data_IF_816920509351
#
_entry.id   IF_816920509351
#
_cell.length_a   1.000
_cell.length_b   1.000
_cell.length_c   1.000
_cell.angle_alpha   90.00
_cell.angle_beta   90.00
_cell.angle_gamma   90.00
#
_symmetry.space_group_name_H-M   'P 1'
#
loop_
_entity.id
_entity.type
_entity.pdbx_description
1 polymer ?
#
# COMPACT_ATOMS: atom_id res chain seq x y z
N UNK A 1 -0.53 -0.84 -17.58
CA UNK A 1 -1.14 0.40 -16.57
C UNK A 1 -1.37 -0.45 -15.25
N UNK A 2 -1.32 0.42 -13.77
CA UNK A 2 -0.97 -0.03 -12.82
C UNK A 2 -2.61 0.06 -12.11
N UNK A 3 -2.96 -1.29 -12.17
CA UNK A 3 -4.19 -1.16 -10.77
C UNK A 3 -4.46 -2.15 -9.97
N UNK A 4 -5.24 -1.47 -8.71
CA UNK A 4 -5.38 -2.50 -7.48
C UNK A 4 -6.22 -3.92 -7.68
N UNK A 5 -6.18 -4.68 -7.36
CA UNK A 5 -6.99 -6.20 -7.37
C UNK A 5 -7.19 -6.94 -6.28
N UNK A 6 -7.81 -7.20 -5.77
CA UNK A 6 -8.89 -7.90 -4.57
C UNK A 6 -8.17 -9.49 -4.64
N UNK A 7 -8.11 -10.42 -4.01
CA UNK A 7 -8.12 -11.85 -3.71
C UNK A 7 -8.64 -11.89 -2.07
N UNK A 8 -9.92 -13.05 -2.07
CA UNK A 8 -10.82 -13.38 -1.09
C UNK A 8 -9.92 -14.65 -0.66
N UNK A 9 -8.96 -15.06 0.73
CA UNK A 9 -8.95 -16.47 0.87
C UNK A 9 -9.04 -16.74 2.12
N UNK A 10 -9.63 -17.67 2.68
CA UNK A 10 -9.96 -17.98 3.89
C UNK A 10 -11.50 -16.67 4.44
N UNK A 11 -11.99 -16.17 3.79
CA UNK A 11 -12.71 -15.04 4.06
C UNK A 11 -12.02 -13.81 4.14
N UNK A 12 -10.66 -13.39 4.28
CA UNK A 12 -10.04 -12.62 4.70
C UNK A 12 -9.55 -12.03 2.94
N UNK A 13 -9.75 -10.05 2.80
CA UNK A 13 -9.47 -9.44 1.60
C UNK A 13 -8.23 -9.27 1.90
N UNK A 14 -7.54 -9.43 0.57
CA UNK A 14 -5.98 -8.84 0.39
C UNK A 14 -6.05 -8.09 -1.06
N UNK A 15 -5.32 -7.02 -1.11
CA UNK A 15 -5.25 -6.39 -1.89
C UNK A 15 -3.47 -6.13 -2.79
N UNK A 16 -3.62 -6.45 -3.86
CA UNK A 16 -2.02 -6.21 -4.70
C UNK A 16 -1.96 -5.02 -5.27
N UNK A 17 -1.20 -4.29 -5.86
CA UNK A 17 -0.72 -3.38 -6.92
C UNK A 17 -0.49 -4.46 -8.17
N UNK A 18 -1.12 -4.56 -8.93
CA UNK A 18 -0.66 -5.27 -10.43
C UNK A 18 0.10 -4.29 -11.46
N UNK A 19 1.31 -4.71 -12.34
CA UNK A 19 1.12 -3.67 -13.53
C UNK A 19 0.94 -4.78 -14.93
N UNK A 20 0.46 -4.22 -15.70
CA UNK A 20 0.29 -4.74 -16.90
C UNK A 20 0.94 -4.43 -18.32
N UNK A 21 1.23 -5.07 -18.87
CA UNK A 21 1.98 -5.13 -20.38
C UNK A 21 2.03 -6.11 -20.94
N UNK A 22 1.50 -5.84 -22.60
CA UNK A 22 1.84 -6.54 -23.33
C UNK A 22 3.05 -7.38 -23.70
N UNK A 23 2.78 -9.20 -23.50
CA UNK A 23 4.19 -9.93 -23.44
C UNK A 23 3.50 -10.89 -24.62
N UNK A 24 4.48 -10.87 -25.82
CA UNK A 24 4.07 -11.98 -27.15
C UNK A 24 2.67 -11.73 -27.19
N UNK A 25 2.05 -10.40 -28.04
CA UNK A 25 0.68 -10.28 -28.29
C UNK A 25 0.17 -10.51 -27.07
N UNK A 26 -0.24 -11.03 -26.51
CA UNK A 26 -0.92 -10.99 -25.36
C UNK A 26 -1.11 -10.00 -23.82
N UNK A 27 -1.67 -9.54 -23.30
CA UNK A 27 -2.02 -8.49 -22.16
C UNK A 27 -1.21 -9.55 -20.71
N UNK A 28 -0.38 -9.35 -20.15
CA UNK A 28 -0.18 -9.72 -18.78
C UNK A 28 -0.20 -8.87 -17.42
N UNK A 29 0.01 -9.69 -16.56
CA UNK A 29 0.59 -8.86 -15.24
C UNK A 29 1.91 -9.60 -15.09
N UNK A 30 2.77 -8.14 -14.90
CA UNK A 30 3.94 -8.00 -15.00
C UNK A 30 4.58 -8.16 -13.65
N UNK A 31 4.40 -7.24 -13.03
CA UNK A 31 4.57 -7.16 -11.80
C UNK A 31 3.50 -6.69 -10.87
N UNK A 32 3.53 -7.68 -9.43
CA UNK A 32 2.48 -7.50 -8.52
C UNK A 32 3.12 -7.46 -7.42
N UNK A 33 3.03 -6.86 -6.07
CA UNK A 33 2.88 -5.81 -5.13
C UNK A 33 1.90 -6.19 -4.15
N UNK A 34 1.74 -7.02 -3.08
CA UNK A 34 1.19 -6.76 -1.83
C UNK A 34 0.55 -5.43 -1.20
N UNK A 35 -0.09 -5.18 -0.78
CA UNK A 35 -0.77 -3.79 -0.26
C UNK A 35 -1.22 -4.21 1.02
N UNK A 36 -1.53 -5.45 1.19
CA UNK A 36 -1.98 -5.85 2.55
C UNK A 36 -3.13 -6.29 2.93
N UNK A 37 -4.26 -6.27 3.93
CA UNK A 37 -5.36 -6.65 4.21
C UNK A 37 -6.34 -5.90 4.18
N UNK A 38 -7.59 -5.62 3.91
CA UNK A 38 -8.22 -4.95 3.88
C UNK A 38 -8.34 -3.76 5.21
N UNK A 39 -8.49 -4.54 6.40
CA UNK A 39 -8.50 -4.18 7.84
C UNK A 39 -7.07 -3.92 8.20
N UNK A 40 -6.38 -3.94 7.94
CA UNK A 40 -4.85 -3.13 8.04
C UNK A 40 -4.94 -2.09 7.25
N UNK A 41 -5.45 -1.82 5.92
CA UNK A 41 -5.20 -0.88 5.49
C UNK A 41 -6.23 0.16 5.71
N UNK A 42 -6.86 -0.09 6.44
CA UNK A 42 -8.08 0.75 6.87
C UNK A 42 -7.19 1.20 8.45
N UNK A 43 -6.82 0.81 8.91
CA UNK A 43 -6.46 1.21 10.61
C UNK A 43 -5.39 2.08 10.39
N UNK A 44 -4.01 1.35 9.11
CA UNK A 44 -2.99 2.33 8.67
C UNK A 44 -3.60 3.64 8.27
N UNK A 45 -5.01 3.72 7.64
CA UNK A 45 -5.38 4.85 6.73
C UNK A 45 -5.84 5.97 8.31
N UNK A 46 -6.66 5.02 9.08
CA UNK A 46 -6.76 5.87 10.21
C UNK A 46 -5.96 6.83 10.93
N UNK A 47 -4.85 5.93 11.38
CA UNK A 47 -3.45 6.05 12.13
C UNK A 47 -2.78 7.09 11.32
N UNK A 48 -3.01 7.29 10.00
CA UNK A 48 -2.41 8.04 8.76
C UNK A 48 -2.63 9.62 8.85
N UNK A 49 -4.34 9.90 9.69
CA UNK A 49 -5.11 10.87 9.84
C UNK A 49 -4.04 11.52 11.25
N UNK A 50 -3.54 11.28 12.24
CA UNK A 50 -2.51 11.49 13.11
C UNK A 50 -2.36 13.40 12.52
N UNK A 51 -2.41 14.07 13.53
CA UNK A 51 -2.24 15.33 12.82
C UNK A 51 -1.09 15.63 12.37
N UNK A 52 -0.47 16.33 11.42
CA UNK A 52 0.91 16.42 10.42
C UNK A 52 1.86 17.29 12.21
N UNK A 53 2.39 16.93 12.70
CA UNK A 53 3.92 17.46 13.61
C UNK A 53 3.44 18.94 13.86
N UNK A 54 3.02 20.00 14.40
CA UNK A 54 3.20 21.20 14.30
C UNK A 54 4.31 22.24 14.32
N UNK A 55 4.95 21.11 15.56
CA UNK A 55 6.73 21.83 16.25
C UNK A 55 7.40 20.75 15.85
N UNK A 56 8.83 20.87 16.20
CA UNK A 56 10.04 20.38 15.99
C UNK A 56 10.67 20.57 17.22
N UNK A 57 10.99 19.86 18.28
CA UNK A 57 11.84 20.56 19.14
C UNK A 57 13.36 19.82 18.73
N UNK A 58 14.23 21.15 18.46
CA UNK A 58 15.46 21.48 18.01
C UNK A 58 16.36 21.44 19.53
N UNK A 59 16.88 19.44 19.55
CA UNK A 59 17.57 19.62 20.67
C UNK A 59 18.99 19.85 19.85
N UNK A 60 20.31 20.29 20.66
CA UNK A 60 21.49 20.66 20.10
C UNK A 60 22.26 19.66 20.45
N UNK A 61 23.35 19.18 19.56
CA UNK A 61 24.03 17.67 19.65
C UNK A 61 24.88 17.79 20.65
N UNK A 62 24.96 17.37 21.44
CA UNK A 62 26.32 17.36 22.72
C UNK A 62 26.27 18.44 23.62
N UNK A 63 25.87 18.76 24.83
CA UNK A 63 25.99 19.51 25.65
C UNK A 63 27.50 19.56 26.77
#
# INVERSE_FOLDING_TARGET
MATIIRKTIRGHRYYYLVQTAWVNGRSRYVKQRYLGKAEDIGKLLEQSTAPLPSHTLNFEFGG
#
